data_IF_586252083487
#
_entry.id   IF_586252083487
#
_cell.length_a   1.000
_cell.length_b   1.000
_cell.length_c   1.000
_cell.angle_alpha   90.00
_cell.angle_beta   90.00
_cell.angle_gamma   90.00
#
_symmetry.space_group_name_H-M   'P 1'
#
loop_
_entity.id
_entity.type
_entity.pdbx_description
1 polymer ?
#
# COMPACT_ATOMS: atom_id res chain seq x y z
N UNK A 1 14.54 -10.59 11.87
CA UNK A 1 13.87 -9.76 10.68
C UNK A 1 12.90 -8.72 11.16
N UNK A 2 13.29 -7.59 10.93
CA UNK A 2 11.81 -6.78 11.27
C UNK A 2 10.74 -6.96 9.64
N UNK A 3 9.35 -7.35 10.45
CA UNK A 3 8.18 -7.41 9.76
C UNK A 3 8.38 -5.85 9.37
N UNK A 4 7.86 -5.71 7.97
CA UNK A 4 7.53 -5.33 7.06
C UNK A 4 6.13 -4.04 7.50
N UNK A 5 5.18 -5.21 7.86
CA UNK A 5 3.92 -4.75 8.29
C UNK A 5 4.48 -3.97 9.61
N UNK A 6 4.65 -4.34 10.53
CA UNK A 6 5.21 -3.58 12.16
C UNK A 6 5.62 -2.59 11.25
N UNK A 7 6.70 -2.11 10.31
CA UNK A 7 7.46 -1.01 10.34
C UNK A 7 6.54 -0.08 9.47
N UNK A 8 5.67 -0.52 8.67
CA UNK A 8 4.61 -0.05 7.89
C UNK A 8 3.11 0.92 9.07
N UNK A 9 3.18 -0.42 9.99
CA UNK A 9 2.35 0.47 11.11
C UNK A 9 2.87 1.66 11.73
N UNK A 10 4.03 1.46 12.18
CA UNK A 10 4.58 2.49 12.70
C UNK A 10 4.52 3.86 11.83
N UNK A 11 4.99 3.72 10.85
CA UNK A 11 4.56 4.93 9.44
C UNK A 11 3.05 5.32 9.98
N UNK A 12 2.14 4.37 9.55
CA UNK A 12 0.70 4.94 9.42
C UNK A 12 0.65 5.31 10.85
N UNK A 13 0.99 5.20 12.03
CA UNK A 13 0.87 5.88 13.60
C UNK A 13 1.33 7.36 13.47
N UNK A 14 2.14 7.53 12.68
CA UNK A 14 2.90 8.71 12.51
C UNK A 14 2.17 9.98 11.05
N UNK A 15 1.36 9.00 10.73
CA UNK A 15 0.70 9.70 10.07
C UNK A 15 -0.95 9.95 10.67
N UNK A 16 -1.37 8.59 11.01
CA UNK A 16 -2.56 8.97 11.55
C UNK A 16 -2.90 8.67 12.95
N UNK A 17 -1.84 9.52 13.50
CA UNK A 17 -2.11 9.47 15.02
C UNK A 17 -3.36 8.85 16.35
N UNK A 18 -4.61 9.22 15.42
CA UNK A 18 -5.59 9.08 16.53
C UNK A 18 -6.51 8.07 16.40
N UNK A 19 -5.40 7.09 15.03
CA UNK A 19 -6.14 5.43 15.04
C UNK A 19 -5.42 4.63 16.08
N UNK A 20 -5.96 3.96 16.54
CA UNK A 20 -5.95 2.61 17.46
C UNK A 20 -4.84 1.84 17.14
N UNK A 21 -3.59 1.50 17.65
CA UNK A 21 -2.51 0.95 16.93
C UNK A 21 -3.27 -0.81 16.64
N UNK A 22 -3.69 -1.50 17.58
CA UNK A 22 -4.08 -2.61 16.83
C UNK A 22 -5.10 -2.72 15.17
N UNK A 23 -5.69 -1.37 14.74
CA UNK A 23 -6.29 -1.06 13.91
C UNK A 23 -4.74 -0.85 12.83
N UNK A 24 -3.91 -0.41 13.20
CA UNK A 24 -2.63 0.20 12.06
C UNK A 24 -2.02 -1.38 12.21
N UNK A 25 -2.07 -2.41 13.10
CA UNK A 25 -1.76 -3.57 12.87
C UNK A 25 -2.18 -4.18 11.65
N UNK A 26 -3.35 -4.43 11.94
CA UNK A 26 -4.05 -5.39 11.15
C UNK A 26 -4.32 -5.38 9.78
N UNK A 27 -4.39 -3.42 9.44
CA UNK A 27 -4.32 -3.24 8.22
C UNK A 27 -2.91 -3.34 7.70
N UNK A 28 -2.11 -3.39 8.04
CA UNK A 28 -0.52 -3.14 7.72
C UNK A 28 -0.36 -4.40 7.05
N UNK A 29 -0.68 -5.71 8.46
CA UNK A 29 -0.63 -6.88 7.88
C UNK A 29 -1.42 -7.38 6.88
N UNK A 30 -2.16 -6.73 6.31
CA UNK A 30 -3.07 -7.42 5.16
C UNK A 30 -2.55 -6.29 4.17
N UNK A 31 -1.86 -5.56 3.97
CA UNK A 31 -1.42 -4.87 3.04
C UNK A 31 -0.03 -5.74 2.79
N UNK A 32 0.52 -5.69 3.61
CA UNK A 32 2.11 -6.88 3.26
C UNK A 32 2.04 -7.86 2.49
N UNK A 33 0.47 -8.91 3.01
CA UNK A 33 0.39 -9.82 2.46
C UNK A 33 -0.15 -10.25 1.30
N UNK A 34 -1.16 -8.73 0.74
CA UNK A 34 -1.82 -8.41 -0.41
C UNK A 34 -0.49 -8.67 -1.40
N UNK A 35 0.27 -7.65 -0.97
CA UNK A 35 1.78 -7.13 -2.04
C UNK A 35 2.24 -8.25 -2.39
N UNK A 36 2.50 -9.30 -1.36
CA UNK A 36 3.52 -10.42 -1.57
C UNK A 36 2.95 -11.27 -1.91
N UNK A 37 1.08 -11.62 -2.10
CA UNK A 37 0.53 -12.71 -2.78
C UNK A 37 0.41 -12.02 -4.23
N UNK A 38 0.14 -10.69 -4.59
CA UNK A 38 0.18 -10.44 -5.88
C UNK A 38 1.72 -10.48 -6.62
N UNK A 39 2.80 -10.54 -6.02
CA UNK A 39 3.81 -10.34 -6.47
C UNK A 39 4.45 -12.21 -7.06
N UNK A 40 4.17 -13.08 -6.10
CA UNK A 40 4.36 -14.48 -6.10
C UNK A 40 3.67 -15.21 -6.84
N UNK A 41 1.74 -14.49 -7.06
CA UNK A 41 1.29 -15.33 -8.02
C UNK A 41 1.53 -14.44 -9.40
N UNK A 42 2.98 -13.81 -9.75
CA UNK A 42 2.65 -13.03 -10.99
C UNK A 42 1.53 -11.97 -11.73
N UNK A 43 0.87 -11.50 -10.52
CA UNK A 43 -0.39 -10.68 -11.44
C UNK A 43 0.11 -9.27 -11.57
N UNK A 44 0.97 -9.23 -10.62
CA UNK A 44 1.70 -7.39 -11.61
C UNK A 44 2.16 -7.50 -12.26
N UNK A 45 1.26 -6.65 -13.47
CA UNK A 45 1.76 -6.85 -14.46
C UNK A 45 2.72 -5.36 -15.31
N UNK A 46 3.25 -4.60 -13.93
CA UNK A 46 4.30 -3.24 -14.12
C UNK A 46 5.50 -4.05 -13.84
N UNK A 47 6.76 -2.75 -13.86
CA UNK A 47 7.71 -3.05 -13.19
C UNK A 47 7.78 -2.67 -11.99
N UNK A 48 6.42 -2.25 -11.42
CA UNK A 48 6.92 -1.86 -9.71
C UNK A 48 7.76 -2.85 -8.64
N UNK A 49 8.30 -2.34 -8.01
CA UNK A 49 9.16 -2.59 -6.70
C UNK A 49 8.43 -3.39 -5.34
N UNK A 50 7.83 -4.23 -4.66
CA UNK A 50 7.81 -4.72 -4.14
C UNK A 50 7.19 -3.22 -2.57
N UNK A 51 8.62 -2.65 -2.71
CA UNK A 51 8.76 -1.39 -1.93
C UNK A 51 7.82 -0.09 -1.64
N UNK A 52 8.02 -0.22 -3.32
CA UNK A 52 6.90 0.93 -3.94
C UNK A 52 5.68 0.53 -3.88
N UNK A 53 5.43 -0.65 -4.42
CA UNK A 53 3.40 -1.10 -4.68
C UNK A 53 3.21 -1.02 -2.94
N UNK A 54 3.72 -1.32 -1.35
CA UNK A 54 3.76 -1.15 -0.39
C UNK A 54 3.33 -0.10 -0.07
N UNK A 55 4.12 0.75 -0.49
CA UNK A 55 4.18 2.02 0.30
C UNK A 55 3.44 2.73 -0.56
N UNK A 56 2.99 3.12 -1.95
CA UNK A 56 1.99 3.16 -2.13
C UNK A 56 0.31 3.03 -2.29
N UNK A 57 0.19 1.52 -1.86
CA UNK A 57 -0.98 0.96 -1.34
C UNK A 57 -1.28 1.48 0.09
N UNK A 58 -0.12 1.69 1.12
CA UNK A 58 -0.16 2.31 2.18
C UNK A 58 -0.81 4.17 2.07
N UNK A 59 0.00 4.94 0.81
CA UNK A 59 -0.30 5.63 0.98
C UNK A 59 -1.73 6.21 -0.12
N UNK A 60 -2.22 5.82 -0.32
CA UNK A 60 -3.79 5.53 -0.81
C UNK A 60 -4.76 5.07 0.40
N UNK A 61 -4.26 4.06 0.85
CA UNK A 61 -5.55 3.90 1.92
C UNK A 61 -5.33 5.11 2.72
N UNK A 62 -4.54 5.49 3.03
CA UNK A 62 -4.11 6.53 4.09
C UNK A 62 -5.25 8.03 3.66
N UNK A 63 -4.84 8.33 2.84
CA UNK A 63 -5.49 9.64 2.06
C UNK A 63 -6.88 9.02 1.98
N UNK A 64 -7.30 8.09 0.84
CA UNK A 64 -8.73 7.58 0.69
C UNK A 64 -9.58 7.21 1.46
N UNK A 65 -9.07 6.94 2.73
CA UNK A 65 -10.20 6.76 4.12
C UNK A 65 -9.62 6.78 5.26
N UNK A 66 -8.86 7.09 5.74
CA UNK A 66 -8.24 7.69 6.98
C UNK A 66 -7.80 6.04 7.53
N UNK A 67 -8.05 5.13 6.84
CA UNK A 67 -8.32 4.11 7.73
C UNK A 67 -9.25 3.50 8.38
N UNK A 68 -10.45 4.16 8.14
CA UNK A 68 -11.30 3.92 8.65
C UNK A 68 -11.71 2.83 8.69
N UNK A 69 -12.64 2.15 9.84
CA UNK A 69 -13.70 0.75 10.07
C UNK A 69 -15.16 1.39 8.97
N UNK A 70 -15.39 2.19 9.25
CA UNK A 70 -16.79 2.67 8.94
C UNK A 70 -16.67 2.67 6.90
N UNK A 71 -15.65 3.24 6.63
CA UNK A 71 -15.19 3.18 5.41
C UNK A 71 -14.73 1.62 4.66
N UNK A 72 -14.10 1.05 5.78
CA UNK A 72 -13.75 -0.28 5.13
C UNK A 72 -15.26 -1.54 4.94
N UNK A 73 -16.08 -1.34 6.27
CA UNK A 73 -17.23 -1.99 5.50
C UNK A 73 -18.19 -0.71 4.78
N UNK A 74 -18.22 0.35 4.17
CA UNK A 74 -18.85 0.56 3.42
C UNK A 74 -19.85 1.61 4.00
N UNK A 75 -20.15 1.59 5.48
CA UNK A 75 -21.01 2.88 5.59
C UNK A 75 -20.92 4.13 5.51
N UNK A 76 -19.74 4.59 5.21
CA UNK A 76 -18.73 5.71 5.10
C UNK A 76 -18.79 6.15 3.26
N UNK A 77 -18.99 6.56 2.53
CA UNK A 77 -18.52 6.12 0.95
C UNK A 77 -18.18 7.21 0.30
N UNK A 78 -17.24 7.32 -0.82
CA UNK A 78 -17.08 7.96 -1.60
C UNK A 78 -17.29 8.58 -3.03
N UNK A 79 -17.62 9.83 -3.49
CA UNK A 79 -18.09 9.96 -4.53
C UNK A 79 -19.53 9.74 -4.92
N UNK A 80 -20.52 9.59 -3.74
CA UNK A 80 -21.99 9.51 -3.79
C UNK A 80 -22.02 8.26 -4.21
N UNK A 81 -21.27 7.67 -3.77
CA UNK A 81 -21.22 6.00 -3.22
C UNK A 81 -20.85 5.00 -4.39
N UNK A 82 -19.96 5.70 -5.80
CA UNK A 82 -19.29 5.59 -6.33
C UNK A 82 -18.08 4.91 -5.96
N UNK A 83 -17.18 4.85 -5.25
CA UNK A 83 -16.25 5.08 -4.26
C UNK A 83 -16.22 3.83 -3.31
N UNK A 84 -15.54 2.35 -2.80
CA UNK A 84 -15.74 2.11 -2.04
C UNK A 84 -14.66 1.36 -1.52
N UNK A 85 -14.71 1.16 -0.21
CA UNK A 85 -13.63 0.59 0.79
C UNK A 85 -12.31 1.38 0.88
N UNK A 86 -11.35 0.63 1.63
CA UNK A 86 -10.35 1.51 2.25
C UNK A 86 -9.56 2.16 1.35
N UNK A 87 -9.57 1.83 -0.21
CA UNK A 87 -8.64 2.01 -1.35
C UNK A 87 -9.89 3.40 -2.02
N UNK A 88 -10.90 3.75 -1.36
CA UNK A 88 -12.09 4.38 -2.39
C UNK A 88 -12.20 3.77 -4.06
N UNK A 89 -11.78 2.58 -4.34
CA UNK A 89 -12.01 2.23 -5.70
C UNK A 89 -13.21 2.16 -6.24
N UNK A 90 -13.27 3.19 -7.66
CA UNK A 90 -14.12 3.30 -8.11
C UNK A 90 -14.65 2.26 -8.96
N UNK A 91 -16.32 2.12 -8.79
CA UNK A 91 -17.26 1.12 -9.69
C UNK A 91 -16.59 1.18 -11.20
N UNK A 92 -17.13 -0.22 -11.45
CA UNK A 92 -16.42 -0.60 -13.01
C UNK A 92 -15.44 -1.19 -13.06
N UNK A 93 -14.62 -1.44 -14.14
CA UNK A 93 -13.52 -1.87 -14.70
C UNK A 93 -12.71 -2.37 -13.45
N UNK A 94 -12.45 -1.47 -12.40
CA UNK A 94 -11.55 -1.77 -10.94
C UNK A 94 -12.09 -2.25 -10.38
N UNK A 95 -13.52 -3.29 -10.38
CA UNK A 95 -13.56 -3.90 -9.59
C UNK A 95 -13.67 -5.48 -9.90
N UNK A 96 -13.60 -5.65 -11.16
CA UNK A 96 -12.74 -7.05 -11.68
C UNK A 96 -13.71 -8.03 -11.39
N UNK A 97 -15.25 -7.41 -11.79
CA UNK A 97 -17.00 -8.20 -11.27
C UNK A 97 -16.56 -8.71 -10.46
N UNK A 98 -16.40 -8.39 -8.61
CA UNK A 98 -16.46 -8.30 -8.28
C UNK A 98 -17.75 -7.49 -7.57
N UNK A 99 -18.66 -7.96 -6.79
CA UNK A 99 -19.77 -6.94 -6.16
C UNK A 99 -19.48 -5.99 -4.81
N UNK A 100 -20.08 -5.23 -4.94
CA UNK A 100 -19.68 -4.24 -3.22
C UNK A 100 -19.97 -5.08 -2.44
N UNK A 101 -21.00 -5.88 -2.20
CA UNK A 101 -21.50 -6.80 -0.78
C UNK A 101 -19.41 -7.63 -0.65
N UNK A 102 -18.95 -7.97 -1.27
CA UNK A 102 -18.28 -8.85 -1.71
C UNK A 102 -16.86 -8.25 -1.16
N UNK A 103 -16.88 -6.82 -1.56
CA UNK A 103 -15.55 -5.71 -2.18
C UNK A 103 -15.74 -5.14 0.15
N UNK A 104 -17.35 -4.99 0.50
CA UNK A 104 -17.58 -4.34 1.45
C UNK A 104 -17.08 -5.61 2.56
N UNK A 105 -16.92 -6.33 2.51
CA UNK A 105 -17.07 -7.76 3.68
C UNK A 105 -15.53 -8.28 3.03
N UNK A 106 -15.06 -7.79 2.49
CA UNK A 106 -13.27 -8.34 2.62
C UNK A 106 -12.50 -7.67 2.04
N UNK A 107 -11.55 -7.27 3.53
CA UNK A 107 -10.24 -5.90 3.16
C UNK A 107 -9.30 -6.31 2.64
N UNK A 108 -8.90 -7.78 2.54
CA UNK A 108 -7.66 -7.97 1.44
C UNK A 108 -8.04 -7.97 0.21
N UNK A 109 -9.77 -8.26 -0.17
CA UNK A 109 -10.03 -7.76 -1.59
C UNK A 109 -10.08 -5.88 -1.30
N UNK A 110 -10.21 -5.15 -1.56
CA UNK A 110 -10.36 -4.02 -1.21
C UNK A 110 -8.84 -3.24 -1.76
N UNK A 111 -7.94 -4.11 -0.73
CA UNK A 111 -6.38 -3.70 -0.87
C UNK A 111 -6.20 -4.50 -2.23
N UNK A 112 -6.37 -5.87 -2.51
CA UNK A 112 -5.84 -6.04 -3.94
C UNK A 112 -6.87 -5.07 -4.96
N UNK A 113 -7.99 -4.80 -5.04
CA UNK A 113 -8.61 -3.78 -6.29
C UNK A 113 -7.60 -1.90 -6.25
N UNK A 114 -7.07 -2.26 -5.26
CA UNK A 114 -6.27 -0.67 -4.90
C UNK A 114 -5.17 -1.14 -5.77
N UNK A 115 -4.62 -1.81 -5.19
CA UNK A 115 -3.37 -2.03 -5.25
C UNK A 115 -3.23 -2.52 -6.92
N UNK A 116 -4.35 -3.25 -7.88
CA UNK A 116 -4.05 -3.56 -9.12
C UNK A 116 -4.90 -1.96 -10.14
N UNK A 117 -4.93 -1.02 -9.31
CA UNK A 117 -5.35 0.66 -10.23
C UNK A 117 -3.90 1.06 -9.98
N UNK A 118 -3.09 0.88 -8.58
CA UNK A 118 -1.93 1.39 -8.70
C UNK A 118 -0.62 0.74 -9.85
N UNK A 119 -0.80 -0.44 -9.63
CA UNK A 119 0.07 -1.05 -11.31
C UNK A 119 -0.29 -0.80 -12.27
N UNK A 120 -2.02 -0.95 -12.85
CA UNK A 120 -2.39 0.22 -13.98
C UNK A 120 -1.65 1.28 -14.55
N UNK A 121 -1.79 2.27 -13.21
CA UNK A 121 -1.14 3.63 -13.18
C UNK A 121 0.45 3.64 -13.42
N UNK A 122 1.00 2.52 -12.36
CA UNK A 122 2.78 2.35 -13.09
C UNK A 122 2.94 2.18 -14.13
N UNK A 123 2.10 0.90 -14.42
CA UNK A 123 2.79 0.92 -15.99
C UNK A 123 2.58 1.60 -17.50
N UNK A 124 1.83 2.47 -17.15
CA UNK A 124 1.48 4.04 -17.77
C UNK A 124 2.47 5.08 -17.29
N UNK A 125 2.59 5.16 -16.54
CA UNK A 125 3.42 6.38 -15.72
C UNK A 125 4.56 5.75 -14.42
N UNK A 126 5.72 5.07 -15.00
CA UNK A 126 6.47 4.29 -14.07
C UNK A 126 7.31 5.00 -12.93
N UNK A 127 6.63 6.52 -12.64
CA UNK A 127 6.83 7.56 -11.42
C UNK A 127 5.89 7.63 -10.32
N UNK A 128 6.36 7.01 -8.95
CA UNK A 128 5.31 7.47 -8.18
C UNK A 128 4.36 8.41 -8.36
N UNK A 129 5.01 9.97 -8.12
CA UNK A 129 4.44 10.72 -7.84
C UNK A 129 3.44 11.21 -9.33
N UNK A 130 3.37 10.63 -10.79
CA UNK A 130 2.69 10.56 -11.31
C UNK A 130 1.48 9.23 -11.54
N UNK A 131 2.17 7.64 -10.70
CA UNK A 131 1.15 7.36 -10.69
C UNK A 131 0.13 7.28 -9.70
N UNK A 132 0.46 7.95 -8.78
CA UNK A 132 -0.57 8.73 -7.63
C UNK A 132 -1.76 9.53 -8.14
N UNK A 133 -0.62 10.63 -8.72
CA UNK A 133 -1.79 11.21 -9.67
C UNK A 133 -3.14 10.56 -10.18
N UNK A 134 -2.16 9.65 -11.20
CA UNK A 134 -3.43 8.86 -11.95
C UNK A 134 -4.42 8.14 -10.69
N UNK A 135 -3.67 7.58 -10.08
CA UNK A 135 -4.57 6.37 -9.02
C UNK A 135 -5.90 7.81 -8.42
N UNK A 136 -5.95 8.87 -7.78
CA UNK A 136 -6.51 10.01 -7.08
C UNK A 136 -7.39 10.76 -8.46
N UNK A 137 -7.37 10.89 -9.17
CA UNK A 137 -7.67 11.37 -10.52
C UNK A 137 -7.96 10.60 -12.00
N UNK A 138 -7.19 9.70 -12.01
CA UNK A 138 -7.47 8.95 -13.55
C UNK A 138 -6.54 9.73 -14.59
N UNK A 139 -5.76 10.88 -14.55
CA UNK A 139 -4.68 11.50 -15.30
C UNK A 139 -3.59 12.14 -14.26
N UNK A 140 -2.26 11.31 -14.78
CA UNK A 140 -1.20 11.68 -14.37
C UNK A 140 -0.32 12.93 -14.43
N UNK A 141 -1.39 13.84 -14.60
CA UNK A 141 -0.71 15.52 -15.02
C UNK A 141 -1.58 15.99 -14.25
N UNK A 142 -2.47 15.45 -13.44
CA UNK A 142 -3.18 16.58 -12.97
C UNK A 142 -2.74 15.98 -11.11
N UNK A 143 -2.20 17.57 -10.85
CA UNK A 143 -1.44 17.68 -9.37
C UNK A 143 -2.96 17.91 -8.48
N UNK A 144 -3.69 16.98 -7.81
CA UNK A 144 -4.77 17.58 -6.84
C UNK A 144 -4.23 17.45 -5.48
N UNK A 145 -4.92 18.11 -4.38
CA UNK A 145 -4.21 18.05 -3.25
C UNK A 145 -4.39 16.92 -2.40
N UNK A 146 -4.89 15.67 -2.95
CA UNK A 146 -4.78 14.58 -2.33
C UNK A 146 -3.71 14.16 -2.92
N UNK A 147 -3.57 13.58 -4.53
CA UNK A 147 -2.07 13.16 -4.93
C UNK A 147 -0.97 13.77 -4.45
N UNK A 148 -1.22 15.02 -3.61
CA UNK A 148 0.29 15.47 -3.25
C UNK A 148 0.20 14.72 -1.60
N UNK A 149 -1.08 14.95 -0.96
CA UNK A 149 -0.82 14.39 0.48
C UNK A 149 -0.65 12.75 0.15
N UNK A 150 -1.38 11.80 -0.81
CA UNK A 150 -0.32 10.58 -1.01
C UNK A 150 0.99 10.47 -0.93
N UNK A 151 1.18 11.24 -2.00
CA UNK A 151 2.76 11.11 -1.77
C UNK A 151 3.36 11.62 -0.78
N UNK A 152 3.39 12.73 -0.30
CA UNK A 152 4.15 12.47 0.80
C UNK A 152 3.76 11.85 1.93
N UNK A 153 2.80 10.85 2.32
CA UNK A 153 2.85 9.65 2.64
C UNK A 153 3.59 8.35 2.72
N UNK A 154 3.36 8.60 1.11
CA UNK A 154 4.01 7.17 0.34
C UNK A 154 6.03 7.83 0.12
N UNK A 155 6.35 9.08 0.60
CA UNK A 155 8.41 9.03 0.95
C UNK A 155 8.20 8.80 1.97
N UNK A 156 7.50 8.58 2.96
CA UNK A 156 7.73 8.57 4.40
C UNK A 156 7.67 6.73 4.60
N UNK A 157 6.74 6.12 4.15
CA UNK A 157 6.75 4.65 3.95
C UNK A 157 7.68 3.90 3.32
N UNK A 158 8.00 4.79 2.07
CA UNK A 158 9.50 3.99 1.20
C UNK A 158 10.55 4.13 2.19
N UNK A 159 10.52 5.15 2.67
CA UNK A 159 11.59 5.82 3.17
C UNK A 159 12.14 4.86 4.29
N UNK A 160 11.29 4.48 5.33
CA UNK A 160 11.39 3.96 6.71
C UNK A 160 11.25 2.18 6.20
N UNK A 161 10.66 1.94 5.05
CA UNK A 161 10.75 0.50 4.58
C UNK A 161 12.13 0.14 4.09
N UNK A 162 12.40 1.08 3.05
CA UNK A 162 14.13 0.98 2.23
C UNK A 162 15.20 0.92 3.33
N UNK A 163 14.54 1.38 4.65
CA UNK A 163 15.40 1.63 5.74
C UNK A 163 15.68 0.00 6.65
N UNK A 164 14.42 -0.79 6.99
CA UNK A 164 14.58 -1.58 7.35
C UNK A 164 14.65 -2.73 6.74
N UNK A 165 14.45 -3.26 5.84
CA UNK A 165 14.94 -3.54 4.09
C UNK A 165 16.55 -3.65 4.57
N UNK A 166 17.60 -2.73 4.00
CA UNK A 166 18.78 -2.52 4.54
C UNK A 166 19.45 -2.84 5.40
N UNK A 167 18.83 -3.20 6.21
CA UNK A 167 18.98 -3.70 7.79
C UNK A 167 19.14 -5.32 8.46
N UNK A 168 18.44 -6.09 7.17
CA UNK A 168 18.38 -7.47 6.69
C UNK A 168 20.54 -7.46 6.88
N UNK A 169 20.51 -8.59 7.82
CA UNK A 169 22.42 -9.14 7.69
C UNK A 169 22.26 -10.05 6.86
N UNK A 170 22.83 -9.99 5.52
CA UNK A 170 23.58 -10.60 4.34
C UNK A 170 24.20 -12.25 5.64
N UNK A 171 23.32 -13.12 5.58
CA UNK A 171 23.73 -13.88 5.96
C UNK A 171 24.72 -14.38 4.72
N UNK A 172 25.96 -14.23 4.64
CA UNK A 172 27.20 -14.96 4.04
C UNK A 172 27.54 -16.00 4.37
N UNK A 173 26.53 -17.44 4.50
CA UNK A 173 26.83 -18.95 4.22
C UNK A 173 28.27 -19.31 3.08
N UNK A 174 29.36 -18.35 3.79
CA UNK A 174 30.56 -19.06 3.70
C UNK A 174 31.03 -20.20 4.34
N UNK A 175 30.77 -21.74 3.17
CA UNK A 175 31.50 -22.79 3.53
C UNK A 175 32.63 -22.70 4.43
N UNK A 176 33.28 -22.40 5.45
CA UNK A 176 34.29 -22.59 5.52
C UNK A 176 34.49 -21.13 7.23
N UNK A 177 33.74 -22.11 8.46
CA UNK A 177 34.77 -21.22 9.64
C UNK A 177 34.32 -20.10 10.14
N UNK A 178 33.29 -20.17 11.36
CA UNK A 178 32.25 -18.91 12.33
C UNK A 178 33.80 -17.78 12.50
N UNK A 179 34.03 -16.53 12.27
CA UNK A 179 34.62 -15.43 12.07
C UNK A 179 33.56 -13.71 12.43
N UNK A 180 33.06 -14.05 14.18
CA UNK A 180 32.36 -12.56 13.90
C UNK A 180 32.96 -11.83 13.54
N UNK A 181 33.04 -10.53 12.56
CA UNK A 181 33.67 -9.22 12.52
C UNK A 181 32.25 -8.76 13.06
N UNK A 182 33.25 -7.48 13.93
CA UNK A 182 32.94 -6.70 14.48
C UNK A 182 32.86 -5.35 13.50
N UNK A 183 32.67 -5.12 12.85
CA UNK A 183 32.40 -3.53 11.95
C UNK A 183 32.36 -2.67 12.82
N UNK A 184 33.86 -1.56 12.15
CA UNK A 184 33.86 -0.18 12.56
C UNK A 184 32.87 1.00 12.80
#
# INVERSE_FOLDING_TARGET
MTNLATVLAVVLHQVEPTIVEDRLKLVAEDMDTVVKTEFENGTMKSGISHIDALSMLAAAVTIESHLSESVENCKAVGDGGRSVGLGQVMNGPNWEGHTRKEICSNRRLQLTLALHVIDRCWAGTPQADAALRCYTSGDSKKNSYAARAEFAVYKKARAALDNSSAKSPKIIVENSGIKLANNP
#
